data_IF_306922062730
#
_entry.id   IF_306922062730
#
_cell.length_a   1.000
_cell.length_b   1.000
_cell.length_c   1.000
_cell.angle_alpha   90.00
_cell.angle_beta   90.00
_cell.angle_gamma   90.00
#
_symmetry.space_group_name_H-M   'P 1'
#
loop_
_entity.id
_entity.type
_entity.pdbx_description
1 polymer ?
#
# COMPACT_ATOMS: atom_id res chain seq x y z
N UNK A 1 19.56 -0.89 20.16
CA UNK A 1 18.54 -0.22 19.17
C UNK A 1 19.84 0.01 17.54
N UNK A 2 19.73 -0.90 16.58
CA UNK A 2 20.12 -0.78 15.83
C UNK A 2 19.61 -0.02 14.40
N UNK A 3 18.37 0.18 14.24
CA UNK A 3 17.56 0.94 13.42
C UNK A 3 16.45 2.02 13.94
N UNK A 4 16.34 2.87 13.34
CA UNK A 4 15.46 4.28 13.33
C UNK A 4 14.30 4.24 12.99
N UNK A 5 14.63 4.21 11.92
CA UNK A 5 12.90 4.11 11.28
C UNK A 5 13.24 3.05 9.76
N UNK A 6 12.27 2.57 9.43
CA UNK A 6 12.28 1.52 8.22
C UNK A 6 11.48 2.35 6.86
N UNK A 7 11.93 2.11 6.09
CA UNK A 7 11.34 2.39 4.33
C UNK A 7 11.07 1.54 3.48
N UNK A 8 9.40 0.94 3.33
CA UNK A 8 9.37 0.16 2.10
C UNK A 8 9.05 1.04 0.91
N UNK A 9 10.09 0.47 0.15
CA UNK A 9 10.36 0.44 -1.32
C UNK A 9 9.79 -0.10 -1.92
N UNK A 10 7.71 0.18 -2.10
CA UNK A 10 7.12 -0.96 -2.80
C UNK A 10 7.49 -1.40 -4.38
N UNK A 11 8.48 -1.18 -5.23
CA UNK A 11 8.43 -1.55 -5.87
C UNK A 11 9.59 -2.21 -6.26
N UNK A 12 10.76 -2.69 -5.31
CA UNK A 12 12.00 -3.18 -5.15
C UNK A 12 11.19 -4.39 -4.39
N UNK A 13 10.35 -3.94 -3.56
CA UNK A 13 9.95 -5.26 -2.37
C UNK A 13 9.21 -6.62 -3.63
N UNK A 14 8.46 -5.49 -4.34
CA UNK A 14 7.93 -6.76 -5.11
C UNK A 14 8.67 -7.01 -6.00
N UNK A 15 9.84 -6.99 -6.84
CA UNK A 15 10.28 -7.62 -7.67
C UNK A 15 11.06 -8.51 -7.07
N UNK A 16 11.56 -8.57 -5.76
CA UNK A 16 12.61 -9.58 -4.75
C UNK A 16 11.39 -10.76 -4.41
N UNK A 17 10.63 -9.69 -3.90
CA UNK A 17 9.39 -11.08 -3.38
C UNK A 17 8.94 -12.15 -4.06
N UNK A 18 8.89 -11.52 -5.56
CA UNK A 18 7.92 -12.12 -6.09
C UNK A 18 8.84 -13.07 -7.53
N UNK A 19 9.48 -12.22 -7.55
CA UNK A 19 11.05 -12.76 -8.56
C UNK A 19 10.50 -12.63 -9.88
N UNK A 20 10.27 -11.27 -9.86
CA UNK A 20 9.75 -10.73 -11.41
C UNK A 20 10.56 -9.41 -11.97
N UNK A 21 10.84 -9.56 -12.90
CA UNK A 21 11.58 -8.17 -13.00
C UNK A 21 10.86 -7.34 -14.05
N UNK A 22 10.26 -6.27 -13.83
CA UNK A 22 9.72 -5.32 -14.26
C UNK A 22 10.11 -4.78 -15.73
N UNK A 23 11.73 -4.67 -15.44
CA UNK A 23 12.32 -3.97 -17.20
C UNK A 23 12.02 -5.32 -18.69
N UNK A 24 11.83 -7.27 -17.53
CA UNK A 24 11.77 -7.75 -18.49
C UNK A 24 10.25 -7.78 -19.20
N UNK A 25 10.06 -7.61 -20.50
CA UNK A 25 8.96 -7.60 -21.27
C UNK A 25 8.00 -9.39 -21.37
N UNK A 26 8.77 -10.51 -20.85
CA UNK A 26 8.70 -11.37 -20.90
C UNK A 26 7.97 -11.95 -19.64
N UNK A 27 7.93 -11.11 -18.60
CA UNK A 27 7.58 -11.24 -17.43
C UNK A 27 7.00 -9.81 -16.80
N UNK A 28 7.19 -9.29 -16.96
CA UNK A 28 6.33 -7.61 -16.67
C UNK A 28 5.54 -7.71 -16.09
N UNK A 29 4.69 -8.61 -16.84
CA UNK A 29 2.80 -8.91 -17.08
C UNK A 29 2.97 -9.42 -15.69
N UNK A 30 3.51 -9.98 -14.57
CA UNK A 30 3.46 -10.80 -13.99
C UNK A 30 4.37 -9.71 -12.88
N UNK A 31 4.38 -8.65 -12.91
CA UNK A 31 4.72 -7.67 -11.60
C UNK A 31 3.44 -7.11 -11.12
N UNK A 32 3.37 -7.71 -9.87
CA UNK A 32 1.97 -7.29 -9.07
C UNK A 32 2.46 -6.56 -7.67
N UNK A 33 2.52 -5.05 -7.73
CA UNK A 33 2.28 -4.87 -6.40
C UNK A 33 1.56 -5.01 -5.08
N UNK A 34 0.23 -5.04 -5.55
CA UNK A 34 -0.84 -6.07 -5.06
C UNK A 34 -1.21 -7.39 -4.76
N UNK A 35 0.13 -7.93 -5.36
CA UNK A 35 0.42 -9.56 -5.04
C UNK A 35 0.46 -9.72 -3.38
N UNK A 36 -0.71 -10.86 -3.31
CA UNK A 36 -0.75 -11.26 -0.98
C UNK A 36 0.37 -11.39 -0.62
N UNK A 37 1.33 -12.20 -1.57
CA UNK A 37 2.81 -12.31 -0.34
C UNK A 37 3.29 -11.14 -0.17
N UNK A 38 3.69 -9.84 -1.11
CA UNK A 38 4.09 -8.49 -0.91
C UNK A 38 3.07 -7.73 0.10
N UNK A 39 1.83 -7.66 0.22
CA UNK A 39 0.89 -7.29 0.86
C UNK A 39 1.16 -7.91 2.69
N UNK A 40 1.47 -9.28 2.66
CA UNK A 40 1.64 -9.96 3.42
C UNK A 40 2.95 -9.63 4.19
N UNK A 41 4.09 -9.16 3.52
CA UNK A 41 5.33 -9.10 4.15
C UNK A 41 5.67 -7.17 4.38
N UNK A 42 4.82 -6.74 3.15
CA UNK A 42 4.21 -5.19 4.15
C UNK A 42 3.94 -5.20 5.66
N UNK A 43 2.45 -6.01 5.82
CA UNK A 43 2.16 -6.06 7.53
C UNK A 43 3.24 -6.41 8.29
N UNK A 44 3.83 -7.53 7.66
CA UNK A 44 4.71 -7.67 8.95
C UNK A 44 5.89 -6.66 9.00
N UNK A 45 6.42 -5.98 8.56
CA UNK A 45 7.30 -5.19 8.53
C UNK A 45 6.85 -3.90 8.97
N UNK A 46 5.67 -3.33 8.95
CA UNK A 46 4.83 -2.24 9.59
C UNK A 46 4.51 -2.73 10.86
N UNK A 47 4.04 -3.89 11.33
CA UNK A 47 3.53 -4.80 12.86
C UNK A 47 5.14 -4.31 13.24
N UNK A 48 6.08 -5.22 12.79
CA UNK A 48 7.17 -4.93 13.63
C UNK A 48 7.77 -3.65 13.76
N UNK A 49 7.83 -2.78 12.97
CA UNK A 49 7.44 -1.47 13.34
C UNK A 49 6.96 -1.25 14.77
N UNK A 50 5.76 -1.32 14.52
CA UNK A 50 4.72 -0.87 15.58
C UNK A 50 4.99 -0.94 17.29
N UNK A 51 5.41 -2.30 16.74
CA UNK A 51 5.98 -3.26 18.30
C UNK A 51 7.00 -2.32 18.66
N UNK A 52 7.74 -2.42 18.19
CA UNK A 52 9.65 -1.48 18.40
C UNK A 52 9.21 -0.51 18.62
N UNK A 53 8.14 0.80 18.64
CA UNK A 53 8.25 2.26 18.11
C UNK A 53 9.50 2.26 17.13
N UNK A 54 9.29 2.03 15.94
CA UNK A 54 10.32 2.42 14.67
C UNK A 54 9.11 2.87 13.81
N UNK A 55 8.92 4.11 13.47
CA UNK A 55 8.52 4.24 12.37
C UNK A 55 8.83 4.05 10.94
N UNK A 56 7.47 3.83 10.35
CA UNK A 56 7.50 2.69 8.64
C UNK A 56 7.09 3.95 7.72
N UNK A 57 7.88 4.30 6.83
CA UNK A 57 7.26 4.86 5.60
C UNK A 57 7.03 3.99 4.37
N UNK A 58 5.96 4.10 3.72
CA UNK A 58 6.17 3.53 2.17
C UNK A 58 6.66 4.96 1.24
N UNK A 59 7.12 4.44 0.81
CA UNK A 59 7.36 4.54 -0.82
C UNK A 59 7.17 4.22 -2.21
N UNK A 60 7.60 4.39 -3.65
CA UNK A 60 7.26 4.02 -4.76
C UNK A 60 5.86 4.15 -5.59
N UNK A 61 5.64 3.24 -6.13
CA UNK A 61 4.16 4.12 -6.76
C UNK A 61 2.92 3.46 -6.09
N UNK A 62 3.00 2.65 -5.14
CA UNK A 62 1.97 2.72 -4.53
C UNK A 62 1.46 3.67 -3.27
N UNK A 63 2.20 4.10 -3.24
CA UNK A 63 2.09 5.23 -2.33
C UNK A 63 1.54 6.74 -2.83
N UNK A 64 1.68 7.04 -4.08
CA UNK A 64 0.90 7.99 -4.86
C UNK A 64 -0.44 6.99 -5.53
N UNK A 65 -0.73 5.93 -5.22
CA UNK A 65 -1.93 5.56 -6.03
C UNK A 65 -3.60 5.51 -5.12
N UNK A 66 -4.10 6.24 -5.50
CA UNK A 66 -5.35 7.03 -5.06
C UNK A 66 -6.02 5.74 -4.78
N UNK A 67 -6.23 4.63 -5.67
CA UNK A 67 -6.80 3.40 -5.32
C UNK A 67 -6.24 2.62 -4.37
N UNK A 68 -5.39 2.62 -3.74
CA UNK A 68 -4.51 1.73 -2.93
C UNK A 68 -4.19 2.28 -1.50
N UNK A 69 -4.30 3.46 -1.07
CA UNK A 69 -4.27 4.66 0.14
C UNK A 69 -5.36 3.65 1.31
N UNK A 70 -6.86 3.31 0.80
CA UNK A 70 -7.21 2.39 2.08
C UNK A 70 -6.35 1.36 2.66
N UNK A 71 -5.83 0.80 1.40
CA UNK A 71 -5.13 -0.39 1.97
C UNK A 71 -3.96 -0.25 2.83
N UNK A 72 -3.18 0.85 2.54
CA UNK A 72 -1.86 1.41 3.21
C UNK A 72 -2.15 1.86 4.32
N UNK A 73 -3.45 3.07 4.46
CA UNK A 73 -3.65 2.93 5.91
C UNK A 73 -4.30 1.75 6.69
N UNK A 74 -4.88 1.25 6.11
CA UNK A 74 -5.45 0.10 6.96
C UNK A 74 -4.47 -1.15 7.69
N UNK A 75 -3.40 -1.21 6.75
CA UNK A 75 -1.80 -1.37 6.93
C UNK A 75 -1.62 -1.27 8.46
N UNK A 76 -1.57 0.24 8.38
CA UNK A 76 -0.90 1.14 9.70
C UNK A 76 0.17 2.33 9.31
N UNK A 77 0.12 2.26 8.12
CA UNK A 77 1.28 2.97 7.15
C UNK A 77 1.05 4.32 8.11
N UNK A 78 1.64 5.45 8.66
CA UNK A 78 1.95 6.67 9.25
C UNK A 78 2.62 7.76 8.27
N UNK A 79 3.33 7.27 7.44
CA UNK A 79 3.99 8.21 6.38
C UNK A 79 3.82 7.69 5.03
N UNK A 80 3.91 8.36 3.83
CA UNK A 80 4.24 8.11 2.59
C UNK A 80 4.59 9.15 2.00
N UNK A 81 6.06 8.81 1.19
CA UNK A 81 6.74 9.50 0.13
C UNK A 81 6.32 9.47 -1.04
N UNK A 82 5.70 10.94 -1.80
CA UNK A 82 5.28 10.49 -2.82
C UNK A 82 5.77 12.02 -3.83
N UNK A 83 5.58 12.18 -5.15
CA UNK A 83 5.85 13.20 -5.70
C UNK A 83 4.77 14.35 -5.78
N UNK A 84 5.55 15.72 -5.63
CA UNK A 84 5.08 16.96 -5.09
C UNK A 84 3.62 17.31 -5.77
N UNK A 85 3.41 16.82 -6.69
CA UNK A 85 2.30 16.77 -7.23
C UNK A 85 1.21 16.22 -7.14
N UNK A 86 1.23 15.11 -6.51
CA UNK A 86 0.43 14.08 -5.47
C UNK A 86 0.03 14.76 -4.05
N UNK A 87 0.80 15.63 -3.55
CA UNK A 87 0.68 15.59 -2.48
C UNK A 87 -0.58 16.36 -1.88
N UNK A 88 -1.07 17.30 -3.05
CA UNK A 88 -2.91 17.99 -2.28
C UNK A 88 -3.90 16.70 -2.47
N UNK A 89 -3.77 15.69 -3.50
CA UNK A 89 -4.62 14.97 -3.88
C UNK A 89 -4.11 13.81 -2.91
N UNK A 90 -3.65 13.40 -2.18
CA UNK A 90 -3.23 12.38 -1.25
C UNK A 90 -3.27 12.85 0.24
N UNK A 91 -3.36 14.10 0.30
CA UNK A 91 -4.13 14.66 1.30
C UNK A 91 -5.58 15.00 1.49
N UNK A 92 -6.25 15.05 0.15
CA UNK A 92 -7.88 14.81 0.51
C UNK A 92 -8.45 13.90 0.72
N UNK A 93 -7.54 12.30 -0.24
CA UNK A 93 -8.14 11.05 -0.43
C UNK A 93 -8.02 10.77 1.60
N UNK A 94 -6.63 10.90 1.97
CA UNK A 94 -6.41 10.52 3.56
C UNK A 94 -7.22 10.85 4.08
N UNK A 95 -7.73 12.57 4.44
CA UNK A 95 -8.88 13.09 5.40
C UNK A 95 -10.64 12.90 5.35
N UNK A 96 -10.55 12.32 4.14
CA UNK A 96 -12.22 11.85 3.44
C UNK A 96 -11.35 9.76 4.25
N UNK A 97 -10.87 9.35 4.44
CA UNK A 97 -10.85 7.80 4.75
C UNK A 97 -11.00 7.86 6.22
N UNK A 98 -12.36 6.49 6.83
CA UNK A 98 -11.91 6.43 8.10
C UNK A 98 -10.99 5.13 8.42
N UNK A 99 -10.32 5.55 9.15
CA UNK A 99 -9.33 4.57 10.02
C UNK A 99 -9.88 2.84 9.85
N UNK A 100 -11.03 3.37 11.07
CA UNK A 100 -11.55 1.53 10.86
C UNK A 100 -12.18 0.59 9.91
N UNK A 101 -13.03 1.31 9.29
CA UNK A 101 -13.02 0.78 7.54
C UNK A 101 -11.72 0.44 6.73
N UNK A 102 -10.61 1.09 6.45
CA UNK A 102 -9.25 1.03 6.15
C UNK A 102 -8.88 -0.41 6.99
N UNK A 103 -8.81 -0.66 8.28
CA UNK A 103 -8.55 -1.42 8.99
C UNK A 103 -8.89 -2.60 8.84
N UNK A 104 -10.58 -2.75 8.74
CA UNK A 104 -11.30 -3.82 8.33
C UNK A 104 -11.08 -4.14 6.79
N UNK A 105 -10.84 -3.61 6.40
CA UNK A 105 -10.51 -4.30 4.98
C UNK A 105 -9.49 -4.60 4.26
N UNK A 106 -8.02 -4.02 4.82
CA UNK A 106 -6.46 -4.93 5.14
C UNK A 106 -6.52 -5.58 5.76
N UNK A 107 -7.59 -6.27 6.84
CA UNK A 107 -8.13 -7.43 7.00
C UNK A 107 -8.29 -8.28 6.22
N UNK A 108 -9.26 -8.16 5.83
CA UNK A 108 -10.07 -9.01 4.71
C UNK A 108 -8.73 -9.41 3.42
N UNK A 109 -7.70 -8.13 2.82
CA UNK A 109 -7.06 -8.02 1.85
C UNK A 109 -6.10 -8.79 2.33
N UNK A 110 -5.59 -9.22 3.71
CA UNK A 110 -4.41 -10.16 4.04
C UNK A 110 -5.08 -11.16 3.67
N UNK A 111 -6.54 -12.29 3.72
CA UNK A 111 -6.58 -13.24 3.59
C UNK A 111 -6.78 -13.31 2.15
N UNK A 112 -6.67 -12.23 1.22
CA UNK A 112 -7.08 -12.28 0.16
C UNK A 112 -6.36 -13.88 -1.27
N UNK A 113 -6.83 -13.76 -1.46
CA UNK A 113 -6.38 -15.17 -2.71
C UNK A 113 -5.76 -14.69 -3.71
N UNK A 114 -5.96 -13.61 -4.09
CA UNK A 114 -5.09 -12.89 -5.28
C UNK A 114 -5.06 -10.97 -5.67
N UNK A 115 -4.28 -10.63 -6.19
CA UNK A 115 -3.85 -9.58 -6.34
C UNK A 115 -5.49 -8.26 -6.97
N UNK A 116 -6.73 -9.14 -7.44
CA UNK A 116 -7.07 -8.42 -8.15
C UNK A 116 -8.38 -8.19 -6.93
N UNK A 117 -8.51 -9.22 -6.30
CA UNK A 117 -9.30 -9.20 -4.97
C UNK A 117 -9.09 -7.90 -4.04
N UNK A 118 -7.90 -7.78 -3.94
CA UNK A 118 -6.78 -6.70 -3.22
C UNK A 118 -7.13 -5.41 -4.04
N UNK A 119 -7.35 -5.50 -5.35
CA UNK A 119 -7.26 -4.20 -5.86
C UNK A 119 -8.84 -3.75 -5.56
N UNK A 120 -9.81 -4.70 -5.86
CA UNK A 120 -11.05 -4.27 -6.06
C UNK A 120 -11.53 -3.91 -4.62
N UNK A 121 -11.22 -4.48 -3.72
CA UNK A 121 -11.71 -4.11 -2.24
C UNK A 121 -11.02 -2.87 -1.83
N UNK A 122 -10.17 -2.62 -2.20
CA UNK A 122 -9.46 -0.99 -1.68
C UNK A 122 -9.70 -0.05 -2.73
N UNK A 123 -10.00 -0.06 -4.05
CA UNK A 123 -10.84 0.58 -5.17
C UNK A 123 -12.55 1.04 -4.61
N UNK A 124 -12.88 -0.29 -4.11
CA UNK A 124 -14.37 -0.03 -3.67
C UNK A 124 -14.78 1.12 -2.80
N UNK A 125 -13.47 1.05 -1.61
CA UNK A 125 -13.36 1.92 -0.31
C UNK A 125 -13.30 3.14 -0.95
N UNK A 126 -11.88 3.77 -1.47
CA UNK A 126 -11.75 4.34 -2.09
C UNK A 126 -12.52 5.41 -2.72
N UNK A 127 -13.34 4.95 -3.77
CA UNK A 127 -14.25 5.06 -4.29
C UNK A 127 -15.53 5.75 -3.53
N UNK A 128 -15.51 4.91 -2.42
CA UNK A 128 -16.95 5.50 -1.32
C UNK A 128 -16.62 6.55 -0.54
N UNK A 129 -15.49 6.88 -0.42
CA UNK A 129 -14.70 7.66 0.44
C UNK A 129 -14.56 9.05 0.39
N UNK A 130 -13.56 9.43 -1.18
CA UNK A 130 -13.79 10.26 -1.74
C UNK A 130 -13.95 9.99 -3.31
N UNK A 131 -15.05 10.02 -3.98
CA UNK A 131 -15.15 9.71 -4.88
C UNK A 131 -15.35 10.90 -6.21
N UNK A 132 -15.00 12.13 -6.04
CA UNK A 132 -14.63 13.22 -6.68
C UNK A 132 -13.36 13.34 -7.31
N UNK A 133 -12.47 12.61 -6.70
CA UNK A 133 -11.11 11.51 -7.41
C UNK A 133 -11.23 10.95 -8.53
N UNK A 134 -12.73 10.29 -8.97
CA UNK A 134 -12.75 9.22 -9.75
C UNK A 134 -13.63 9.95 -10.73
N UNK A 135 -13.99 10.95 -10.92
CA UNK A 135 -14.88 11.65 -11.85
C UNK A 135 -14.09 12.67 -13.72
#
# INVERSE_FOLDING_TARGET
>A
REVVFFTLGTTDLTQYTIAVDRVNNRVANMFRPTHPAVIRIMDMTITAGERENIPTAICGEMAGDITLLPLLIGLGATSMSVGVHLVPIIRYAIRNLDYGQCRDMAQKALQAPNSRFIVDLSTALARKSYPALFE
#
